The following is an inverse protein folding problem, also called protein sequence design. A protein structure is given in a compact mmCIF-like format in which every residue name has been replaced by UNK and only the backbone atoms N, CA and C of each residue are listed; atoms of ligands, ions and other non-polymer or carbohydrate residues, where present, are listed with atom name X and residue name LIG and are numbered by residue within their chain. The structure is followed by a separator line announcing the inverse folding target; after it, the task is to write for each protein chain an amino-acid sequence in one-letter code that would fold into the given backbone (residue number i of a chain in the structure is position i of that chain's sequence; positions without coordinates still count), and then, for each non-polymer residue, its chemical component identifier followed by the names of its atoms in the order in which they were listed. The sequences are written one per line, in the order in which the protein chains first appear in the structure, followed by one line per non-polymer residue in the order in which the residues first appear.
data_IF_803116646822
#
_entry.id   IF_803116646822
#
_cell.length_a   1.000
_cell.length_b   1.000
_cell.length_c   1.000
_cell.angle_alpha   90.00
_cell.angle_beta   90.00
_cell.angle_gamma   90.00
#
_symmetry.space_group_name_H-M   'P 1'
#
loop_
_entity.id
_entity.type
_entity.pdbx_description
1 polymer ?
#
# COMPACT_ATOMS: atom_id res chain seq x y z
N UNK A 1 23.34 -40.35 22.42
CA UNK A 1 24.30 -39.51 23.33
C UNK A 1 25.66 -40.12 22.64
N UNK A 2 26.41 -39.26 21.89
CA UNK A 2 27.99 -39.27 21.27
C UNK A 2 28.20 -38.14 21.51
N UNK A 3 29.01 -37.19 21.86
CA UNK A 3 29.55 -36.23 22.16
C UNK A 3 31.26 -36.42 21.84
N UNK A 4 31.38 -35.41 20.56
CA UNK A 4 33.02 -35.45 20.01
C UNK A 4 32.81 -33.77 19.71
N UNK A 5 33.80 -32.75 20.31
CA UNK A 5 33.85 -31.85 19.98
C UNK A 5 35.28 -31.66 19.54
N UNK A 6 35.51 -31.62 17.79
CA UNK A 6 36.91 -30.97 17.86
C UNK A 6 37.33 -29.47 17.53
N UNK A 7 37.82 -29.15 18.39
CA UNK A 7 38.44 -27.46 18.22
C UNK A 7 39.55 -27.86 17.27
N UNK A 8 40.25 -26.87 16.67
CA UNK A 8 41.83 -26.20 16.24
C UNK A 8 41.65 -26.67 14.59
N UNK A 9 42.67 -25.54 13.95
CA UNK A 9 43.78 -23.89 14.62
C UNK A 9 43.58 -23.39 13.02
N UNK A 10 43.32 -22.12 13.63
CA UNK A 10 44.01 -21.12 12.77
C UNK A 10 44.91 -21.37 11.26
N UNK A 11 44.84 -20.90 9.96
CA UNK A 11 45.97 -20.65 9.83
C UNK A 11 45.44 -19.61 8.44
N UNK A 12 46.49 -18.04 8.94
CA UNK A 12 46.62 -16.95 8.68
C UNK A 12 47.46 -16.45 7.61
N UNK A 13 47.62 -15.62 6.87
CA UNK A 13 48.64 -15.23 5.59
C UNK A 13 47.78 -14.66 4.36
N UNK A 14 47.37 -13.67 3.39
CA UNK A 14 48.40 -12.62 3.85
C UNK A 14 47.35 -11.42 3.17
N UNK A 15 47.41 -10.12 3.39
CA UNK A 15 47.74 -9.18 2.59
C UNK A 15 47.36 -8.82 1.10
N UNK A 16 46.54 -7.62 0.95
CA UNK A 16 46.78 -7.30 -0.52
C UNK A 16 46.05 -5.96 0.09
N UNK A 17 46.48 -4.63 0.15
CA UNK A 17 45.98 -3.94 -0.32
C UNK A 17 45.96 -3.22 -1.25
N UNK A 18 44.96 -2.63 -2.01
CA UNK A 18 44.60 -2.16 -3.07
C UNK A 18 44.11 -1.01 -3.27
N UNK A 19 44.47 0.07 -2.90
CA UNK A 19 43.53 1.71 -2.66
C UNK A 19 43.69 1.98 -3.93
N UNK A 20 42.58 2.22 -4.69
CA UNK A 20 42.41 3.42 -5.95
C UNK A 20 41.03 3.93 -6.02
N UNK A 21 41.11 4.77 -4.89
CA UNK A 21 39.97 5.38 -5.28
C UNK A 21 40.85 6.81 -6.37
N UNK A 22 39.87 6.87 -7.55
CA UNK A 22 39.97 8.23 -8.26
C UNK A 22 40.17 9.47 -7.86
N UNK A 23 40.34 9.93 -8.02
CA UNK A 23 40.54 11.56 -7.32
C UNK A 23 39.14 12.15 -8.83
N UNK A 24 37.85 12.49 -7.50
CA UNK A 24 37.00 13.62 -8.61
C UNK A 24 37.93 14.77 -8.45
N UNK A 25 37.85 15.10 -9.62
CA UNK A 25 38.32 16.59 -10.23
C UNK A 25 38.07 17.95 -8.95
N UNK A 26 38.42 18.68 -8.46
CA UNK A 26 38.35 19.68 -7.77
C UNK A 26 37.75 20.82 -8.58
N UNK A 27 36.13 21.09 -7.58
CA UNK A 27 35.72 22.14 -8.42
C UNK A 27 36.45 23.27 -8.08
N UNK A 28 36.90 23.94 -9.49
CA UNK A 28 37.62 25.21 -9.08
C UNK A 28 36.59 26.25 -8.75
N UNK A 29 36.56 27.01 -7.60
CA UNK A 29 35.51 28.15 -7.61
C UNK A 29 36.42 28.97 -8.32
N UNK A 30 35.03 29.63 -9.71
CA UNK A 30 35.20 30.26 -9.94
C UNK A 30 34.21 32.01 -9.66
N UNK A 31 34.92 33.12 -9.24
CA UNK A 31 34.16 34.31 -8.76
C UNK A 31 32.47 34.14 -9.11
N UNK A 32 31.70 34.69 -7.84
CA UNK A 32 30.27 34.87 -8.23
C UNK A 32 30.26 36.42 -8.81
N UNK A 33 29.88 35.71 -9.71
CA UNK A 33 28.71 37.24 -10.59
C UNK A 33 27.57 37.94 -9.40
N UNK A 34 27.40 38.58 -9.03
CA UNK A 34 26.27 39.22 -8.28
C UNK A 34 25.00 39.16 -8.70
N UNK A 35 25.14 38.40 -10.28
CA UNK A 35 23.33 39.51 -11.17
C UNK A 35 23.31 37.79 -12.14
N UNK A 36 23.78 36.85 -11.46
CA UNK A 36 23.40 35.54 -12.31
C UNK A 36 21.94 35.22 -11.73
N UNK A 37 21.15 35.67 -12.60
CA UNK A 37 19.77 35.41 -12.26
C UNK A 37 20.03 33.43 -12.51
N UNK A 38 20.14 32.35 -11.64
CA UNK A 38 19.68 30.95 -11.05
C UNK A 38 18.02 30.53 -11.82
N UNK A 39 17.97 30.60 -13.39
CA UNK A 39 16.42 30.02 -13.70
C UNK A 39 16.81 28.54 -13.41
N UNK A 40 16.74 28.20 -12.13
CA UNK A 40 16.71 26.69 -11.92
C UNK A 40 14.69 26.94 -11.99
N UNK A 41 14.80 25.87 -13.36
CA UNK A 41 13.47 25.51 -13.61
C UNK A 41 13.11 24.23 -12.82
N UNK A 42 13.30 24.19 -11.49
CA UNK A 42 12.35 23.19 -11.10
C UNK A 42 11.32 23.66 -10.74
N UNK A 43 10.44 23.83 -12.04
CA UNK A 43 8.99 23.39 -12.58
C UNK A 43 8.27 22.40 -11.30
N UNK A 44 8.41 22.54 -10.35
CA UNK A 44 7.32 21.80 -9.49
C UNK A 44 6.24 22.63 -8.56
N UNK A 45 5.22 23.05 -10.31
CA UNK A 45 3.87 23.56 -9.76
C UNK A 45 2.85 22.54 -9.35
N UNK A 46 2.36 22.83 -8.21
CA UNK A 46 1.51 21.68 -8.23
C UNK A 46 0.44 21.37 -9.41
N UNK A 47 0.54 20.64 -9.97
CA UNK A 47 0.01 20.02 -10.97
C UNK A 47 -1.57 19.39 -10.43
N UNK A 48 -2.68 20.82 -9.97
CA UNK A 48 -3.77 20.63 -9.22
C UNK A 48 -4.27 19.94 -9.83
N UNK A 49 -4.09 18.78 -9.79
CA UNK A 49 -4.98 17.22 -10.79
C UNK A 49 -6.09 17.25 -9.61
N UNK A 50 -7.42 18.41 -10.45
CA UNK A 50 -8.58 18.09 -10.09
C UNK A 50 -9.41 17.09 -9.57
N UNK A 51 -9.44 16.80 -8.22
CA UNK A 51 -9.77 15.51 -7.82
C UNK A 51 -11.42 15.24 -8.94
N UNK A 52 -11.08 13.85 -9.68
CA UNK A 52 -12.31 13.65 -10.13
C UNK A 52 -13.17 13.58 -9.28
N UNK A 53 -14.91 14.31 -9.56
CA UNK A 53 -16.03 13.91 -8.75
C UNK A 53 -16.30 12.67 -7.37
N UNK A 54 -15.62 13.05 -6.38
CA UNK A 54 -15.52 12.35 -5.47
C UNK A 54 -17.39 11.91 -4.86
N UNK A 55 -17.41 10.64 -4.81
CA UNK A 55 -18.91 10.51 -3.83
C UNK A 55 -18.42 11.97 -1.80
N UNK A 56 -19.16 12.42 -2.20
CA UNK A 56 -19.19 13.52 -0.92
C UNK A 56 -19.46 12.45 0.08
N UNK A 57 -18.18 12.19 0.80
CA UNK A 57 -18.12 10.99 2.26
C UNK A 57 -17.71 12.34 2.93
N UNK A 58 -17.58 11.98 4.24
CA UNK A 58 -16.95 12.67 5.49
C UNK A 58 -15.74 12.04 5.10
N UNK A 59 -14.96 10.83 4.70
CA UNK A 59 -13.68 10.98 4.96
C UNK A 59 -12.84 11.41 3.55
N UNK A 60 -11.64 12.01 3.61
CA UNK A 60 -11.00 12.05 2.25
C UNK A 60 -9.85 10.89 1.67
N UNK A 61 -10.70 10.21 1.15
CA UNK A 61 -9.55 9.03 0.57
C UNK A 61 -8.44 9.74 0.07
N UNK A 62 -7.13 9.31 0.68
CA UNK A 62 -5.88 9.09 0.33
C UNK A 62 -5.24 7.76 -0.46
N UNK A 63 -4.04 8.02 -1.34
CA UNK A 63 -3.69 7.15 -2.03
C UNK A 63 -4.09 7.53 -3.72
N UNK A 64 -3.30 6.47 -4.41
CA UNK A 64 -3.75 6.42 -6.21
C UNK A 64 -4.98 5.80 -6.54
N UNK A 65 -5.86 6.01 -7.31
CA UNK A 65 -6.64 5.70 -8.23
C UNK A 65 -6.08 4.00 -8.51
N UNK A 66 -6.97 3.25 -8.63
CA UNK A 66 -6.64 1.96 -8.99
C UNK A 66 -7.72 0.60 -9.49
N UNK A 67 -7.17 -0.05 -10.76
CA UNK A 67 -8.21 -0.62 -11.18
C UNK A 67 -8.94 -1.85 -10.51
N UNK A 68 -9.66 -1.58 -10.04
CA UNK A 68 -10.29 -2.42 -8.98
C UNK A 68 -11.46 -3.31 -9.37
N UNK A 69 -11.81 -3.72 -11.19
CA UNK A 69 -12.71 -4.03 -11.65
C UNK A 69 -12.98 -5.22 -11.48
N UNK A 70 -11.59 -6.12 -11.39
CA UNK A 70 -11.63 -8.02 -11.27
C UNK A 70 -12.14 -7.98 -9.83
N UNK A 71 -11.71 -7.48 -9.08
CA UNK A 71 -12.13 -7.81 -7.33
C UNK A 71 -13.76 -7.35 -7.29
N UNK A 72 -13.85 -6.30 -8.18
CA UNK A 72 -15.17 -5.55 -8.25
C UNK A 72 -16.54 -6.84 -8.75
N UNK A 73 -15.88 -7.37 -9.83
CA UNK A 73 -16.86 -8.75 -10.62
C UNK A 73 -16.65 -9.96 -10.08
N UNK A 74 -15.33 -10.28 -9.04
CA UNK A 74 -15.75 -11.23 -8.19
C UNK A 74 -16.27 -11.38 -7.18
N UNK A 75 -16.93 -9.81 -5.84
CA UNK A 75 -17.32 -9.33 -5.41
C UNK A 75 -19.00 -9.63 -5.82
N UNK A 76 -19.35 -9.16 -7.27
CA UNK A 76 -20.70 -9.15 -7.91
C UNK A 76 -20.98 -10.62 -8.29
N UNK A 77 -20.46 -11.35 -8.47
CA UNK A 77 -20.75 -12.54 -8.92
C UNK A 77 -20.66 -14.11 -7.78
N UNK A 78 -20.17 -13.87 -6.69
CA UNK A 78 -20.08 -14.01 -5.29
C UNK A 78 -21.29 -13.36 -4.32
N UNK A 79 -21.83 -12.58 -4.43
CA UNK A 79 -22.87 -11.77 -3.62
C UNK A 79 -24.37 -12.32 -4.70
N UNK A 80 -23.91 -12.41 -6.12
CA UNK A 80 -25.21 -13.16 -6.85
C UNK A 80 -25.16 -14.46 -6.22
N UNK A 81 -24.28 -15.31 -6.34
CA UNK A 81 -24.79 -16.60 -5.79
C UNK A 81 -24.90 -16.54 -4.12
N UNK A 82 -24.42 -16.32 -3.59
CA UNK A 82 -25.15 -16.00 -2.30
C UNK A 82 -26.41 -15.89 -2.35
N UNK A 83 -26.92 -14.82 -3.05
CA UNK A 83 -28.74 -14.48 -3.05
C UNK A 83 -29.53 -15.36 -3.49
N UNK A 84 -28.95 -16.53 -4.28
CA UNK A 84 -29.69 -17.56 -4.50
C UNK A 84 -29.37 -19.11 -3.65
N UNK A 85 -28.62 -19.07 -2.62
CA UNK A 85 -28.42 -19.89 -1.36
C UNK A 85 -27.27 -18.97 -0.37
N UNK A 86 -28.31 -18.30 0.04
CA UNK A 86 -27.82 -17.07 1.56
C UNK A 86 -27.38 -18.17 2.74
N UNK A 87 -27.70 -19.31 2.73
CA UNK A 87 -26.92 -20.72 4.17
C UNK A 87 -26.20 -21.01 3.29
N UNK A 88 -25.04 -20.72 2.23
CA UNK A 88 -23.85 -21.46 2.06
C UNK A 88 -23.17 -20.99 2.31
N UNK A 89 -22.05 -21.70 3.54
CA UNK A 89 -21.07 -21.41 4.21
C UNK A 89 -20.12 -21.06 2.95
N UNK A 90 -19.96 -22.01 1.63
CA UNK A 90 -18.52 -21.96 0.97
C UNK A 90 -19.13 -20.92 0.01
N UNK A 91 -20.23 -20.09 -0.20
CA UNK A 91 -20.19 -18.70 -0.62
C UNK A 91 -19.99 -17.96 -0.03
N UNK A 92 -20.49 -17.83 1.20
CA UNK A 92 -20.01 -16.18 2.32
C UNK A 92 -17.95 -17.08 1.98
N UNK A 93 -17.96 -17.81 2.55
CA UNK A 93 -16.21 -18.11 2.33
C UNK A 93 -15.69 -17.30 1.62
N UNK A 94 -15.97 -17.37 0.21
CA UNK A 94 -15.82 -17.18 -1.40
C UNK A 94 -15.70 -15.75 -1.89
N UNK A 95 -17.41 -14.97 -0.61
CA UNK A 95 -17.50 -13.75 -0.91
C UNK A 95 -16.68 -12.60 0.15
N UNK A 96 -16.34 -13.86 1.12
CA UNK A 96 -14.97 -13.41 2.21
C UNK A 96 -13.69 -12.64 1.66
N UNK A 97 -13.40 -13.75 0.69
CA UNK A 97 -12.13 -13.62 -0.25
C UNK A 97 -12.50 -12.46 -0.92
N UNK A 98 -12.93 -12.91 -1.89
CA UNK A 98 -13.21 -11.47 -2.82
C UNK A 98 -13.06 -10.08 -2.07
N UNK A 99 -13.91 -10.12 -1.06
CA UNK A 99 -13.62 -8.66 -0.29
C UNK A 99 -12.29 -8.27 0.23
N UNK A 100 -11.64 -9.40 0.92
CA UNK A 100 -10.31 -9.58 1.20
C UNK A 100 -9.34 -8.77 0.36
N UNK A 101 -9.50 -9.49 -0.80
CA UNK A 101 -8.49 -9.42 -1.96
C UNK A 101 -8.74 -7.87 -2.38
N UNK A 102 -9.66 -7.29 -2.23
CA UNK A 102 -9.93 -6.28 -3.37
C UNK A 102 -9.40 -5.21 -2.03
N UNK A 103 -9.42 -5.46 -0.84
CA UNK A 103 -8.74 -4.90 0.57
C UNK A 103 -7.04 -4.79 0.25
N UNK A 104 -6.90 -5.66 0.02
CA UNK A 104 -5.33 -5.73 -0.37
C UNK A 104 -4.86 -4.96 -1.49
N UNK A 105 -5.20 -4.71 -2.52
CA UNK A 105 -5.45 -4.16 -3.60
C UNK A 105 -5.66 -2.94 -3.01
N UNK A 106 -6.51 -2.23 -2.74
CA UNK A 106 -6.25 -1.11 -2.36
C UNK A 106 -5.60 -0.74 -0.86
N UNK A 107 -5.25 -1.57 0.05
CA UNK A 107 -3.89 -1.44 0.81
C UNK A 107 -3.03 -0.88 0.25
N UNK A 108 -2.78 -1.86 -0.73
CA UNK A 108 -1.32 -1.24 -1.93
C UNK A 108 -0.95 -0.28 -2.53
N UNK A 109 -2.69 0.29 -2.62
CA UNK A 109 -2.26 1.44 -3.72
C UNK A 109 -3.08 3.01 -2.33
N UNK A 110 -2.56 2.76 -0.75
CA UNK A 110 -2.84 3.38 0.06
C UNK A 110 -3.90 4.01 0.35
N UNK A 111 -5.30 3.72 -0.28
CA UNK A 111 -6.81 4.15 -0.28
C UNK A 111 -6.94 3.13 1.64
N UNK A 112 -6.61 3.20 2.79
CA UNK A 112 -7.12 2.77 3.25
C UNK A 112 -8.47 2.70 3.85
N UNK A 113 -8.90 3.97 3.93
CA UNK A 113 -10.36 3.92 4.52
C UNK A 113 -11.25 2.98 3.72
N UNK A 114 -11.06 2.88 2.48
CA UNK A 114 -11.97 1.71 1.47
C UNK A 114 -11.60 0.92 1.90
N UNK A 115 -10.44 0.39 2.09
CA UNK A 115 -9.45 -1.40 2.59
C UNK A 115 -10.05 -1.30 3.36
N UNK A 116 -10.32 -0.98 4.90
CA UNK A 116 -11.17 -0.99 6.01
C UNK A 116 -12.27 -1.73 5.75
N UNK A 117 -13.07 -0.73 4.65
CA UNK A 117 -14.12 -1.37 4.74
C UNK A 117 -14.49 -2.69 3.77
N UNK A 118 -13.58 -3.00 3.14
CA UNK A 118 -13.52 -4.49 2.51
C UNK A 118 -13.35 -5.07 3.43
N UNK A 119 -12.21 -4.90 4.33
CA UNK A 119 -11.30 -6.46 5.35
C UNK A 119 -12.98 -6.46 6.05
N UNK A 120 -13.55 -5.65 6.75
CA UNK A 120 -14.75 -5.30 7.66
C UNK A 120 -15.66 -6.40 6.97
N UNK A 121 -16.14 -6.06 5.78
CA UNK A 121 -17.35 -7.24 5.06
C UNK A 121 -16.71 -8.45 4.84
N UNK A 122 -14.98 -8.67 4.91
CA UNK A 122 -14.68 -9.59 4.59
C UNK A 122 -15.13 -10.56 6.04
N UNK A 123 -14.65 -10.24 7.12
CA UNK A 123 -14.78 -10.44 8.42
C UNK A 123 -16.23 -11.00 8.86
N UNK A 124 -17.22 -9.65 7.95
CA UNK A 124 -18.92 -10.08 8.37
C UNK A 124 -19.48 -11.90 7.50
N UNK A 125 -18.40 -11.77 6.44
CA UNK A 125 -18.61 -13.24 6.05
C UNK A 125 -18.63 -14.24 5.99
N UNK A 126 -17.05 -14.29 6.27
CA UNK A 126 -16.53 -15.00 7.17
C UNK A 126 -15.70 -14.60 8.57
N UNK A 127 -16.24 -14.94 9.71
CA UNK A 127 -15.65 -14.54 10.98
C UNK A 127 -14.44 -15.07 11.30
N UNK A 128 -14.08 -16.37 11.10
CA UNK A 128 -12.65 -16.78 11.08
C UNK A 128 -11.48 -16.38 9.71
N UNK A 129 -11.85 -15.32 8.85
CA UNK A 129 -10.68 -14.69 8.39
C UNK A 129 -9.64 -13.64 9.16
N UNK A 130 -8.69 -14.42 9.64
CA UNK A 130 -7.59 -14.17 10.66
C UNK A 130 -6.50 -12.83 9.72
N UNK A 131 -6.71 -13.31 8.53
CA UNK A 131 -5.94 -12.23 7.97
C UNK A 131 -6.86 -10.89 7.61
N UNK A 132 -8.04 -10.59 7.27
CA UNK A 132 -8.62 -9.76 7.07
C UNK A 132 -8.54 -8.66 8.82
N UNK A 133 -9.15 -9.24 9.82
CA UNK A 133 -8.87 -9.07 11.15
C UNK A 133 -7.31 -8.81 11.39
N UNK A 134 -6.48 -9.31 10.92
CA UNK A 134 -4.89 -8.59 11.12
C UNK A 134 -4.97 -7.28 10.60
N UNK A 135 -5.06 -7.38 9.15
CA UNK A 135 -5.27 -5.76 8.53
C UNK A 135 -6.38 -4.83 9.26
N UNK A 136 -7.34 -5.01 9.29
CA UNK A 136 -8.25 -4.61 10.53
C UNK A 136 -7.56 -3.04 11.45
N UNK A 137 -7.10 -4.27 12.70
CA UNK A 137 -6.17 -3.72 13.20
C UNK A 137 -5.02 -2.83 12.64
N UNK A 138 -4.16 -3.50 12.18
CA UNK A 138 -3.03 -2.73 10.89
C UNK A 138 -3.53 -0.93 10.94
N UNK A 139 -4.85 -1.14 9.78
CA UNK A 139 -4.58 -0.02 9.11
C UNK A 139 -5.35 1.13 10.47
N UNK A 140 -6.00 0.54 11.48
CA UNK A 140 -6.08 1.08 12.76
C UNK A 140 -4.97 1.66 13.27
N UNK A 141 -4.25 0.61 13.19
CA UNK A 141 -2.96 1.23 13.85
C UNK A 141 -2.47 2.57 13.41
N UNK A 142 -2.59 2.38 11.90
CA UNK A 142 -2.19 3.46 11.18
C UNK A 142 -2.55 4.62 11.18
N UNK A 143 -3.50 4.86 11.36
CA UNK A 143 -4.94 5.77 11.80
C UNK A 143 -4.14 6.46 12.75
N UNK A 144 -3.75 5.72 14.53
CA UNK A 144 -3.91 6.43 15.73
C UNK A 144 -2.20 6.64 15.43
N UNK A 145 -1.34 6.07 14.89
CA UNK A 145 0.11 6.84 14.65
C UNK A 145 0.02 7.86 13.76
N UNK A 146 -1.21 8.02 12.87
CA UNK A 146 -1.21 9.74 12.17
C UNK A 146 -1.68 10.52 12.84
N UNK A 147 -2.37 10.36 14.33
CA UNK A 147 -3.31 10.71 15.29
C UNK A 147 -4.27 11.10 14.05
N UNK A 148 -4.77 10.55 13.47
CA UNK A 148 -6.68 11.02 12.87
C UNK A 148 -7.49 9.91 13.17
N UNK A 149 -8.82 10.35 12.66
CA UNK A 149 -9.70 9.12 13.05
C UNK A 149 -9.58 8.34 12.00
N UNK A 150 -10.01 6.99 12.02
CA UNK A 150 -10.51 6.38 11.02
C UNK A 150 -12.21 5.85 10.83
N UNK A 151 -12.35 5.83 9.74
CA UNK A 151 -14.07 5.54 9.42
C UNK A 151 -14.57 4.36 10.56
N UNK A 152 -15.60 4.74 10.69
CA UNK A 152 -16.77 3.77 11.67
C UNK A 152 -17.14 2.96 10.78
N UNK A 153 -17.66 1.80 11.08
CA UNK A 153 -18.65 0.43 10.09
C UNK A 153 -19.64 1.36 9.31
N UNK A 154 -19.36 1.53 8.37
CA UNK A 154 -21.02 1.82 7.69
C UNK A 154 -20.87 3.57 6.96
N UNK A 155 -19.41 4.10 7.71
CA UNK A 155 -18.78 5.28 7.03
C UNK A 155 -17.54 5.55 5.79
N UNK A 156 -17.25 4.52 5.59
CA UNK A 156 -16.04 3.64 4.66
C UNK A 156 -15.96 4.44 3.41
N UNK A 157 -15.87 5.19 2.48
CA UNK A 157 -15.97 5.53 1.44
C UNK A 157 -15.54 4.19 0.42
N UNK A 158 -15.94 4.46 -0.70
CA UNK A 158 -16.04 3.53 -2.04
C UNK A 158 -14.51 3.62 -2.43
N UNK A 159 -14.06 3.09 -3.27
CA UNK A 159 -12.21 2.97 -3.75
C UNK A 159 -12.89 4.33 -4.65
N UNK A 160 -11.56 5.14 -4.84
CA UNK A 160 -11.49 5.95 -5.36
C UNK A 160 -11.48 6.03 -7.14
N UNK A 161 -12.28 6.51 -8.04
CA UNK A 161 -12.46 6.34 -9.07
C UNK A 161 -11.63 5.97 -10.26
N UNK A 162 -11.11 4.78 -10.89
CA UNK A 162 -10.07 5.03 -11.81
C UNK A 162 -10.52 5.09 -13.27
N UNK A 163 -9.67 5.70 -13.89
CA UNK A 163 -10.05 6.22 -15.03
C UNK A 163 -8.64 5.74 -16.15
N UNK A 164 -8.51 4.71 -17.06
CA UNK A 164 -7.40 4.30 -17.63
C UNK A 164 -6.85 5.73 -18.61
N UNK A 165 -5.63 6.01 -18.46
CA UNK A 165 -5.56 7.58 -19.56
C UNK A 165 -5.29 6.35 -20.63
N UNK A 166 -5.62 7.50 -21.63
CA UNK A 166 -6.33 6.84 -23.00
C UNK A 166 -4.57 6.91 -23.81
N UNK A 167 -4.05 6.21 -23.83
CA UNK A 167 -2.42 6.27 -24.77
C UNK A 167 -3.34 6.91 -26.51
#
# INVERSE_FOLDING_TARGET
MKVLASVIVLSALSMACGNAASPVRENSAAPADPNARQDSVLSHGPAQTQPAPQAKTKWTQSGDPIDVSTQTSAIEKAEAALKKDANNEKLKKALSVAYYERGVVLTEARQYASALGDYRKAVKFDPDNADARSWIDKIIMIYAGLNKDHPKEGEEPPPLPFKPEKK
#
